data_IF_928270764639
#
_entry.id   IF_928270764639
#
_cell.length_a   1.000
_cell.length_b   1.000
_cell.length_c   1.000
_cell.angle_alpha   90.00
_cell.angle_beta   90.00
_cell.angle_gamma   90.00
#
_symmetry.space_group_name_H-M   'P 1'
#
loop_
_entity.id
_entity.type
_entity.pdbx_description
1 polymer ?
#
# COMPACT_ATOMS: atom_id res chain seq x y z
N UNK A 1 -7.53 8.01 17.28
CA UNK A 1 -6.90 8.41 16.24
C UNK A 1 -7.34 7.97 15.26
N UNK A 2 -7.43 8.45 13.39
CA UNK A 2 -8.03 7.96 12.16
C UNK A 2 -7.51 6.88 11.61
N UNK A 3 -8.46 5.18 11.51
CA UNK A 3 -7.44 4.00 11.40
C UNK A 3 -8.25 3.85 9.75
N UNK A 4 -7.87 3.06 9.10
CA UNK A 4 -8.62 2.54 7.79
C UNK A 4 -8.46 1.26 8.16
N UNK A 5 -9.86 0.69 7.71
CA UNK A 5 -9.86 -0.73 7.76
C UNK A 5 -10.67 -0.93 5.84
N UNK A 6 -9.81 -1.98 5.71
CA UNK A 6 -10.25 -2.35 3.71
C UNK A 6 -10.78 -4.16 4.10
N UNK A 7 -11.50 -3.84 3.55
CA UNK A 7 -12.20 -5.63 2.97
C UNK A 7 -12.59 -5.49 1.77
N UNK A 8 -12.58 -7.01 1.45
CA UNK A 8 -13.20 -7.37 0.24
C UNK A 8 -15.05 -7.23 0.15
N UNK A 9 -15.74 -6.85 -0.80
CA UNK A 9 -17.15 -6.42 -0.86
C UNK A 9 -17.68 -7.33 -2.14
N UNK A 10 -19.27 -7.63 -1.89
CA UNK A 10 -19.80 -8.29 -2.38
C UNK A 10 -20.99 -7.16 -3.36
N UNK A 11 -20.56 -6.73 -4.08
CA UNK A 11 -21.66 -5.68 -4.59
C UNK A 11 -22.77 -6.67 -5.74
N UNK A 12 -23.83 -6.11 -5.76
CA UNK A 12 -24.98 -6.79 -6.88
C UNK A 12 -24.82 -6.21 -8.43
N UNK A 13 -25.43 -7.03 -9.44
CA UNK A 13 -24.59 -6.78 -11.06
C UNK A 13 -25.26 -4.72 -11.19
N UNK A 14 -25.99 -4.15 -10.46
CA UNK A 14 -26.29 -2.90 -10.66
C UNK A 14 -25.27 -2.17 -9.84
N UNK A 15 -25.18 -2.44 -9.02
CA UNK A 15 -23.64 -2.08 -8.32
C UNK A 15 -22.55 -2.05 -8.76
N UNK A 16 -22.04 -3.25 -9.16
CA UNK A 16 -21.07 -3.01 -10.46
C UNK A 16 -20.79 -2.20 -11.55
N UNK A 17 -22.33 -2.33 -11.88
CA UNK A 17 -22.28 -0.99 -13.32
C UNK A 17 -22.08 0.64 -12.52
N UNK A 18 -22.82 0.46 -11.43
CA UNK A 18 -22.44 1.88 -10.62
C UNK A 18 -21.22 2.40 -10.26
N UNK A 19 -20.52 1.16 -9.66
CA UNK A 19 -19.02 1.45 -9.57
C UNK A 19 -18.20 1.86 -10.75
N UNK A 20 -18.16 0.95 -11.82
CA UNK A 20 -17.43 1.07 -13.10
C UNK A 20 -17.60 2.17 -14.04
N UNK A 21 -18.99 3.15 -13.72
CA UNK A 21 -19.41 3.76 -14.33
C UNK A 21 -18.69 5.38 -13.71
N UNK A 22 -18.91 5.71 -12.10
CA UNK A 22 -18.25 6.40 -11.41
C UNK A 22 -16.80 6.31 -11.59
N UNK A 23 -15.87 5.18 -11.41
CA UNK A 23 -14.35 4.90 -11.76
C UNK A 23 -14.06 5.16 -12.98
N UNK A 24 -15.06 5.31 -14.46
CA UNK A 24 -14.58 5.67 -15.66
C UNK A 24 -14.80 7.42 -15.79
N UNK A 25 -15.68 8.02 -15.10
CA UNK A 25 -16.16 9.35 -14.77
C UNK A 25 -14.71 9.73 -14.10
N UNK A 26 -14.68 9.43 -12.84
CA UNK A 26 -13.16 9.83 -12.34
C UNK A 26 -11.89 10.10 -12.84
N UNK A 27 -11.47 8.86 -13.58
CA UNK A 27 -10.67 8.75 -14.69
C UNK A 27 -10.56 9.60 -15.88
N UNK A 28 -11.62 9.74 -16.06
CA UNK A 28 -12.07 10.92 -17.48
C UNK A 28 -11.66 12.58 -16.78
N UNK A 29 -12.35 12.58 -16.11
CA UNK A 29 -12.30 14.18 -15.19
C UNK A 29 -11.29 14.16 -14.75
N UNK A 30 -10.62 13.37 -14.10
CA UNK A 30 -8.97 13.61 -13.86
C UNK A 30 -7.78 14.06 -14.94
N UNK A 31 -8.34 13.55 -16.10
CA UNK A 31 -7.62 13.70 -17.25
C UNK A 31 -8.17 14.80 -18.22
N UNK A 32 -9.19 15.14 -18.16
CA UNK A 32 -9.59 16.42 -18.70
C UNK A 32 -9.26 17.72 -17.98
N UNK A 33 -9.48 17.01 -16.41
CA UNK A 33 -8.45 18.65 -15.28
C UNK A 33 -7.15 18.64 -15.71
N UNK A 34 -6.41 17.78 -16.34
CA UNK A 34 -5.01 17.85 -16.76
C UNK A 34 -4.67 18.15 -18.20
N UNK A 35 -5.55 17.97 -19.05
CA UNK A 35 -5.38 18.45 -20.21
C UNK A 35 -5.59 19.87 -20.24
N UNK A 36 -6.64 20.06 -19.53
CA UNK A 36 -7.15 21.64 -19.40
C UNK A 36 -6.38 22.87 -18.93
N UNK A 37 -6.00 22.00 -17.53
CA UNK A 37 -4.37 22.60 -17.06
C UNK A 37 -2.97 23.39 -17.88
N UNK A 38 -2.86 22.16 -19.04
CA UNK A 38 -1.59 21.70 -19.77
C UNK A 38 -2.43 22.92 -21.23
N UNK A 39 -3.35 22.92 -21.55
CA UNK A 39 -3.75 23.81 -22.57
C UNK A 39 -3.44 25.25 -21.97
N UNK A 40 -3.88 25.89 -20.56
CA UNK A 40 -4.17 27.21 -20.19
C UNK A 40 -2.15 27.22 -19.91
N UNK A 41 -1.62 26.61 -19.47
CA UNK A 41 -0.07 26.59 -19.42
C UNK A 41 0.50 26.65 -20.70
N UNK A 42 0.24 26.13 -22.20
CA UNK A 42 0.47 26.23 -23.08
C UNK A 42 0.19 27.82 -23.98
N UNK A 43 -1.23 28.22 -23.49
CA UNK A 43 -1.24 29.62 -24.10
C UNK A 43 -1.18 30.77 -22.74
N UNK A 44 -0.18 30.58 -21.94
CA UNK A 44 0.61 31.45 -21.28
C UNK A 44 -0.38 31.68 -19.85
N UNK A 45 -1.56 30.87 -19.52
CA UNK A 45 -2.65 31.51 -18.89
C UNK A 45 -2.23 31.06 -17.62
N UNK A 46 -3.37 31.26 -16.68
CA UNK A 46 -3.15 31.14 -15.31
C UNK A 46 -3.24 29.92 -14.94
N UNK A 47 -2.89 28.89 -13.83
CA UNK A 47 -3.06 27.60 -14.02
C UNK A 47 -4.46 27.83 -13.17
N UNK A 48 -5.63 26.89 -13.33
CA UNK A 48 -7.09 26.76 -13.08
C UNK A 48 -6.65 25.63 -11.72
N UNK A 49 -7.26 25.99 -10.54
CA UNK A 49 -7.40 25.41 -9.15
C UNK A 49 -8.63 24.51 -9.40
N UNK A 50 -8.48 23.25 -8.49
CA UNK A 50 -9.71 22.39 -8.59
C UNK A 50 -10.95 22.80 -8.12
N UNK A 51 -11.16 24.18 -7.81
CA UNK A 51 -12.39 24.40 -7.40
C UNK A 51 -12.82 25.50 -8.62
N UNK A 52 -11.94 26.13 -9.47
CA UNK A 52 -12.45 27.00 -10.28
C UNK A 52 -13.14 26.24 -11.77
N UNK A 53 -11.76 25.47 -11.06
CA UNK A 53 -11.90 24.62 -12.62
C UNK A 53 -13.62 23.80 -12.94
N UNK A 54 -14.62 23.37 -11.53
CA UNK A 54 -15.81 22.86 -10.90
C UNK A 54 -16.77 23.98 -11.51
N UNK A 55 -16.36 24.90 -11.20
CA UNK A 55 -17.30 26.03 -11.40
C UNK A 55 -17.55 26.27 -12.95
N UNK A 56 -16.44 26.54 -13.39
CA UNK A 56 -16.61 25.82 -14.79
C UNK A 56 -16.96 25.22 -15.67
N UNK A 57 -16.88 23.99 -15.01
CA UNK A 57 -17.21 22.57 -15.70
C UNK A 57 -18.37 22.20 -16.04
N UNK A 58 -18.84 22.85 -14.61
CA UNK A 58 -20.91 22.99 -14.16
C UNK A 58 -21.96 24.30 -15.01
N UNK A 59 -21.05 25.03 -14.50
CA UNK A 59 -21.70 26.28 -15.08
C UNK A 59 -21.74 26.70 -16.34
N UNK A 60 -20.22 26.48 -17.48
CA UNK A 60 -20.01 27.29 -18.03
C UNK A 60 -19.97 25.65 -19.12
N UNK A 61 -18.83 24.67 -18.96
CA UNK A 61 -18.60 23.84 -20.09
C UNK A 61 -19.78 22.68 -20.28
N UNK A 62 -20.35 21.79 -19.25
CA UNK A 62 -21.03 20.67 -19.53
C UNK A 62 -22.75 21.71 -19.78
N UNK A 63 -23.09 22.92 -19.77
CA UNK A 63 -24.68 23.68 -20.55
C UNK A 63 -24.08 23.81 -22.11
N UNK A 64 -22.97 23.84 -22.25
CA UNK A 64 -22.57 23.93 -24.13
C UNK A 64 -22.13 22.52 -24.54
N UNK A 65 -21.94 21.63 -23.74
CA UNK A 65 -21.26 20.38 -24.19
C UNK A 65 -22.31 19.37 -23.79
N UNK A 66 -24.05 19.64 -23.83
CA UNK A 66 -24.75 18.33 -24.18
C UNK A 66 -23.79 16.67 -23.79
N UNK A 67 -23.43 16.34 -24.64
CA UNK A 67 -22.71 15.16 -24.61
C UNK A 67 -21.63 14.31 -23.78
N UNK A 68 -21.58 15.23 -22.88
CA UNK A 68 -20.62 15.21 -21.45
C UNK A 68 -21.80 14.97 -20.08
N UNK A 69 -23.24 15.33 -20.28
CA UNK A 69 -24.01 15.14 -18.92
C UNK A 69 -23.98 14.05 -18.69
N UNK A 70 -23.36 12.97 -18.95
CA UNK A 70 -23.12 11.65 -18.27
C UNK A 70 -22.34 11.91 -17.00
N UNK A 71 -21.48 12.93 -17.18
CA UNK A 71 -20.59 13.28 -15.76
C UNK A 71 -21.56 13.36 -14.93
N UNK A 72 -22.68 14.10 -15.03
CA UNK A 72 -23.47 14.24 -13.74
C UNK A 72 -23.90 13.02 -12.83
N UNK A 73 -24.52 11.89 -13.76
CA UNK A 73 -24.98 10.58 -13.35
C UNK A 73 -23.60 9.73 -12.25
N UNK A 74 -22.59 10.05 -12.43
CA UNK A 74 -21.53 9.92 -11.31
C UNK A 74 -21.47 10.46 -9.98
N UNK A 75 -21.20 9.75 -8.62
CA UNK A 75 -21.44 10.34 -7.51
C UNK A 75 -20.54 11.29 -7.56
N UNK A 76 -21.11 12.62 -6.94
CA UNK A 76 -20.41 14.01 -6.97
C UNK A 76 -19.40 13.84 -6.42
N UNK A 77 -19.13 13.97 -5.12
CA UNK A 77 -18.34 13.57 -4.36
C UNK A 77 -16.82 13.09 -4.98
N UNK A 78 -17.49 11.93 -5.74
CA UNK A 78 -15.74 10.90 -6.12
C UNK A 78 -15.33 12.00 -7.57
N UNK A 79 -16.46 12.25 -8.03
CA UNK A 79 -15.80 13.35 -9.35
C UNK A 79 -14.96 14.29 -8.83
N UNK A 80 -15.65 15.23 -7.67
CA UNK A 80 -14.99 16.16 -6.95
C UNK A 80 -13.37 15.87 -6.67
N UNK A 81 -13.38 14.39 -5.79
CA UNK A 81 -11.77 14.13 -5.30
C UNK A 81 -11.20 13.75 -6.74
N UNK A 82 -11.25 13.09 -7.78
CA UNK A 82 -10.49 12.89 -8.50
C UNK A 82 -10.24 14.15 -9.44
N UNK A 83 -10.62 15.24 -9.52
CA UNK A 83 -10.17 16.94 -9.76
C UNK A 83 -9.13 17.20 -8.30
N UNK A 84 -9.33 17.36 -7.26
CA UNK A 84 -8.41 17.52 -6.17
C UNK A 84 -6.90 16.85 -6.11
N UNK A 85 -7.61 14.92 -6.97
CA UNK A 85 -6.02 14.35 -7.23
C UNK A 85 -5.15 15.30 -8.29
N UNK A 86 -5.92 15.42 -9.37
CA UNK A 86 -5.64 16.19 -10.56
C UNK A 86 -4.38 17.59 -9.46
N UNK A 87 -4.93 18.34 -8.82
CA UNK A 87 -4.75 19.62 -8.48
C UNK A 87 -3.57 18.74 -7.44
N UNK A 88 -3.24 18.16 -6.94
CA UNK A 88 -2.64 17.68 -5.86
C UNK A 88 -1.55 17.19 -6.92
N UNK A 89 -1.53 16.38 -7.76
CA UNK A 89 -0.76 15.84 -8.69
C UNK A 89 0.42 16.98 -9.10
N UNK A 90 -0.54 18.51 -9.66
CA UNK A 90 0.10 19.46 -10.43
C UNK A 90 0.80 19.68 -8.88
N UNK A 91 0.39 19.72 -8.23
CA UNK A 91 1.28 20.63 -6.48
C UNK A 91 2.33 19.98 -6.30
N UNK A 92 2.59 18.35 -5.97
CA UNK A 92 3.71 17.98 -6.34
C UNK A 92 4.68 18.00 -7.20
N UNK A 93 4.19 18.20 -8.76
CA UNK A 93 5.33 18.57 -9.70
C UNK A 93 5.96 20.13 -9.13
N UNK A 94 5.36 20.79 -9.00
CA UNK A 94 5.29 22.52 -8.48
C UNK A 94 6.36 22.33 -7.53
N UNK A 95 6.19 21.45 -6.58
CA UNK A 95 7.17 20.81 -5.32
C UNK A 95 8.26 20.64 -5.82
N UNK A 96 8.37 19.99 -6.95
CA UNK A 96 9.50 19.13 -7.47
C UNK A 96 9.83 17.66 -6.54
N UNK A 97 8.90 17.66 -6.17
CA UNK A 97 8.44 16.17 -5.24
C UNK A 97 8.06 14.70 -6.42
N UNK A 98 7.99 15.19 -7.62
CA UNK A 98 7.42 14.16 -8.51
C UNK A 98 7.43 15.05 -9.88
N UNK A 99 7.48 13.84 -10.87
CA UNK A 99 7.62 14.11 -12.34
C UNK A 99 6.46 14.45 -12.70
N UNK A 100 6.02 15.23 -13.70
CA UNK A 100 4.95 15.90 -14.28
C UNK A 100 3.32 14.64 -14.46
N UNK A 101 2.62 14.95 -14.05
CA UNK A 101 1.08 14.58 -14.27
C UNK A 101 0.94 13.75 -15.66
N UNK A 102 0.72 12.05 -15.50
CA UNK A 102 0.47 11.97 -16.57
C UNK A 102 -1.27 10.96 -16.27
N UNK A 103 -1.51 10.60 -17.83
CA UNK A 103 -3.29 10.59 -17.68
C UNK A 103 -3.10 9.01 -17.62
N UNK A 104 -4.29 8.87 -16.53
CA UNK A 104 -4.93 7.82 -16.46
C UNK A 104 -5.38 7.22 -17.59
N UNK A 105 -5.06 5.54 -17.37
CA UNK A 105 -5.57 4.31 -18.20
C UNK A 105 -6.13 3.57 -17.94
N UNK A 106 -7.28 2.95 -18.51
CA UNK A 106 -8.26 1.68 -18.48
C UNK A 106 -7.35 0.74 -17.97
N UNK A 107 -7.20 0.17 -17.02
CA UNK A 107 -6.57 -1.26 -17.05
C UNK A 107 -5.15 -1.10 -16.36
N UNK A 108 -4.78 -0.15 -16.39
CA UNK A 108 -3.33 0.29 -16.12
C UNK A 108 -3.27 1.29 -14.66
N UNK A 109 -4.08 2.35 -14.40
CA UNK A 109 -4.55 3.28 -13.51
C UNK A 109 -5.41 2.32 -12.45
N UNK A 110 -5.06 2.88 -11.08
CA UNK A 110 -5.29 2.52 -9.80
C UNK A 110 -6.74 3.96 -10.05
N UNK A 111 -7.81 3.56 -10.28
CA UNK A 111 -8.58 4.69 -9.94
C UNK A 111 -9.71 4.11 -9.08
N UNK A 112 -10.03 5.24 -7.77
CA UNK A 112 -10.66 4.45 -6.90
C UNK A 112 -12.10 5.54 -7.01
N UNK A 113 -13.22 4.78 -6.68
CA UNK A 113 -15.08 5.52 -5.83
C UNK A 113 -14.64 6.21 -4.98
N UNK A 114 -14.10 7.47 -4.71
CA UNK A 114 -14.40 7.95 -3.19
C UNK A 114 -15.78 8.41 -3.12
N UNK A 115 -15.94 8.02 -1.18
CA UNK A 115 -16.91 8.54 -0.86
C UNK A 115 -17.02 8.94 0.40
N UNK A 116 -17.70 10.05 1.09
CA UNK A 116 -17.88 10.90 2.79
C UNK A 116 -19.12 10.51 3.20
N UNK A 117 -18.92 11.22 4.17
CA UNK A 117 -20.24 10.73 5.16
C UNK A 117 -20.58 12.44 5.13
N UNK A 118 -21.72 12.36 3.81
CA UNK A 118 -22.64 13.61 4.05
C UNK A 118 -23.71 13.88 5.29
N UNK A 119 -24.68 12.90 5.28
CA UNK A 119 -25.88 12.68 5.79
C UNK A 119 -26.00 11.61 6.88
N UNK A 120 -26.48 11.91 8.25
CA UNK A 120 -26.28 11.19 9.32
C UNK A 120 -26.63 9.70 8.46
N UNK A 121 -27.63 9.70 7.21
CA UNK A 121 -27.55 7.82 7.03
C UNK A 121 -26.83 7.48 6.23
N UNK A 122 -25.93 8.22 5.76
CA UNK A 122 -24.83 8.03 4.97
C UNK A 122 -24.01 7.38 5.66
N UNK A 123 -22.88 5.96 5.26
CA UNK A 123 -21.67 5.31 5.81
C UNK A 123 -21.76 4.89 6.86
N UNK A 124 -23.01 4.40 6.91
CA UNK A 124 -23.15 3.44 8.23
C UNK A 124 -22.52 1.87 7.75
N UNK A 125 -21.82 1.08 9.35
CA UNK A 125 -21.64 0.12 9.01
C UNK A 125 -22.89 -0.89 10.13
N UNK A 126 -22.50 -2.21 9.44
CA UNK A 126 -23.43 -3.28 10.41
C UNK A 126 -21.92 -4.79 10.14
N UNK A 127 -22.29 -5.35 11.24
CA UNK A 127 -21.42 -6.97 11.04
C UNK A 127 -21.42 -7.27 9.49
N UNK A 128 -22.07 -7.46 8.74
CA UNK A 128 -22.26 -7.80 7.33
C UNK A 128 -21.92 -7.30 6.15
N UNK A 129 -22.56 -5.99 6.35
CA UNK A 129 -22.65 -4.90 4.83
C UNK A 129 -22.24 -3.70 5.59
N UNK A 130 -21.99 -2.60 4.59
CA UNK A 130 -21.75 -1.49 4.23
C UNK A 130 -22.35 -0.63 3.92
N UNK A 131 -23.12 0.66 4.45
CA UNK A 131 -24.41 1.66 3.88
C UNK A 131 -23.20 2.67 2.62
N UNK A 132 -22.72 1.96 1.24
CA UNK A 132 -21.62 3.18 0.44
C UNK A 132 -23.03 4.51 0.02
N UNK A 133 -22.78 5.41 -0.01
CA UNK A 133 -23.17 6.66 -0.79
C UNK A 133 -23.54 6.16 -2.07
N UNK A 134 -24.36 6.47 -3.02
CA UNK A 134 -24.79 6.10 -4.65
C UNK A 134 -24.86 4.69 -4.96
N UNK A 135 -24.17 3.75 -3.72
CA UNK A 135 -24.85 2.08 -3.72
C UNK A 135 -25.32 1.60 -3.36
N UNK A 136 -25.86 2.48 -1.69
CA UNK A 136 -26.66 2.07 -0.81
C UNK A 136 -25.80 0.78 0.13
N UNK A 137 -26.57 -0.09 0.50
CA UNK A 137 -26.42 -1.19 1.46
C UNK A 137 -25.35 -2.48 0.41
N UNK A 138 -24.05 -2.75 0.80
CA UNK A 138 -22.78 -3.52 0.26
C UNK A 138 -22.98 -4.85 0.83
N UNK A 139 -22.39 -6.23 0.90
CA UNK A 139 -22.21 -6.99 1.49
C UNK A 139 -20.51 -7.05 1.94
N UNK A 140 -20.49 -7.43 2.84
CA UNK A 140 -18.14 -7.04 3.00
C UNK A 140 -18.59 -8.33 3.61
N UNK A 141 -17.14 -9.13 2.74
CA UNK A 141 -16.38 -10.69 3.12
C UNK A 141 -16.27 -11.09 4.30
N UNK A 142 -15.33 -10.34 5.54
CA UNK A 142 -15.26 -10.43 6.84
C UNK A 142 -16.04 -9.72 7.62
N UNK A 143 -17.16 -10.30 8.12
CA UNK A 143 -17.85 -10.16 8.96
C UNK A 143 -17.29 -9.61 10.27
N UNK A 144 -17.82 -8.24 10.61
CA UNK A 144 -17.15 -7.59 11.89
C UNK A 144 -16.09 -7.09 12.26
N UNK A 145 -15.46 -7.24 10.48
CA UNK A 145 -13.96 -6.72 10.60
C UNK A 145 -13.65 -4.95 10.72
N UNK A 146 -14.61 -4.98 10.20
CA UNK A 146 -15.46 -3.11 10.22
C UNK A 146 -16.14 -3.07 11.54
N UNK A 147 -15.45 -2.03 12.42
CA UNK A 147 -16.36 -1.76 13.93
C UNK A 147 -17.60 -1.19 13.45
N UNK A 148 -18.53 -1.56 14.11
CA UNK A 148 -20.15 -1.05 13.28
C UNK A 148 -21.02 0.44 14.35
N UNK A 149 -21.76 0.83 13.34
CA UNK A 149 -22.75 2.03 13.61
C UNK A 149 -23.12 2.05 15.09
N UNK A 150 -23.48 0.74 15.49
CA UNK A 150 -23.98 0.49 16.51
C UNK A 150 -23.16 0.50 17.92
N UNK A 151 -21.75 0.14 17.80
CA UNK A 151 -20.97 0.20 18.46
C UNK A 151 -20.47 1.26 18.41
N UNK A 152 -20.98 2.99 18.37
CA UNK A 152 -20.96 4.35 18.54
C UNK A 152 -19.63 4.68 17.29
N UNK A 153 -18.85 3.34 16.33
CA UNK A 153 -18.02 3.55 15.38
C UNK A 153 -18.88 4.73 13.82
N UNK A 154 -18.40 5.64 13.58
CA UNK A 154 -18.46 6.20 12.38
C UNK A 154 -17.26 6.28 11.22
N UNK A 155 -17.80 6.42 10.25
CA UNK A 155 -16.96 6.01 8.87
C UNK A 155 -17.08 7.64 8.69
N UNK A 156 -15.76 7.85 8.60
CA UNK A 156 -15.70 9.38 8.37
C UNK A 156 -15.61 9.67 6.78
N UNK A 157 -15.20 8.79 5.49
CA UNK A 157 -14.85 8.85 4.24
C UNK A 157 -14.20 7.53 3.95
N UNK A 158 -14.74 7.19 2.80
CA UNK A 158 -13.75 6.22 2.10
C UNK A 158 -13.72 6.02 0.20
N UNK A 159 -13.21 4.50 0.21
CA UNK A 159 -13.48 4.68 -1.08
C UNK A 159 -13.47 2.91 -1.54
N UNK A 160 -13.52 3.10 -2.80
CA UNK A 160 -14.18 1.65 -3.50
C UNK A 160 -13.31 1.23 -4.47
N UNK A 161 -12.39 0.28 -4.72
CA UNK A 161 -11.73 0.14 -5.52
C UNK A 161 -11.89 -1.55 -5.80
N UNK A 162 -11.20 -1.73 -7.32
CA UNK A 162 -11.12 -2.80 -8.01
C UNK A 162 -9.51 -3.46 -7.78
N UNK A 163 -9.56 -4.65 -7.80
CA UNK A 163 -8.41 -5.07 -8.10
C UNK A 163 -8.52 -7.12 -8.42
N UNK A 164 -7.98 -7.36 -9.35
CA UNK A 164 -7.83 -8.45 -9.89
C UNK A 164 -9.52 -9.40 -10.08
N UNK A 165 -10.66 -8.42 -10.76
CA UNK A 165 -11.83 -8.43 -10.62
C UNK A 165 -12.41 -8.77 -9.45
N UNK A 166 -11.90 -8.32 -8.08
CA UNK A 166 -12.46 -8.48 -7.01
C UNK A 166 -12.62 -6.78 -6.48
N UNK A 167 -14.20 -6.66 -5.62
CA UNK A 167 -14.01 -5.41 -5.10
C UNK A 167 -13.47 -5.07 -3.70
N UNK A 168 -12.94 -3.76 -3.26
CA UNK A 168 -12.82 -3.78 -1.98
C UNK A 168 -13.52 -2.37 -1.92
N UNK A 169 -13.69 -2.26 -0.32
CA UNK A 169 -14.64 -0.98 0.64
C UNK A 169 -12.75 -0.82 1.60
N UNK A 170 -12.75 0.42 1.32
CA UNK A 170 -11.76 0.86 2.44
C UNK A 170 -12.29 1.88 3.33
N UNK A 171 -12.62 1.71 4.59
CA UNK A 171 -13.49 3.14 5.47
C UNK A 171 -12.14 3.32 6.29
N UNK A 172 -12.32 4.59 6.47
CA UNK A 172 -11.79 5.67 7.15
C UNK A 172 -12.38 6.12 8.11
N UNK A 173 -12.10 5.38 9.23
CA UNK A 173 -12.91 5.64 10.97
C UNK A 173 -12.02 6.07 12.07
N UNK A 174 -13.08 7.03 12.90
CA UNK A 174 -12.27 7.59 14.23
C UNK A 174 -12.45 6.50 15.30
N UNK A 175 -11.68 6.13 15.72
CA UNK A 175 -11.49 5.28 16.96
C UNK A 175 -10.95 5.72 17.91
N UNK A 176 -11.24 5.55 19.47
CA UNK A 176 -10.70 5.67 20.69
C UNK A 176 -9.16 5.99 20.28
N UNK A 177 -8.61 6.50 20.81
CA UNK A 177 -7.16 6.76 21.29
C UNK A 177 -6.79 5.62 22.29
N UNK A 178 -5.91 4.37 22.05
CA UNK A 178 -5.89 3.31 23.00
C UNK A 178 -4.94 4.10 24.25
N UNK A 179 -5.43 4.05 25.43
CA UNK A 179 -4.60 4.37 26.43
C UNK A 179 -3.21 3.74 26.77
N UNK A 180 -2.33 4.13 27.02
CA UNK A 180 -1.18 3.48 27.39
C UNK A 180 -1.59 1.95 27.62
N UNK A 181 -0.47 1.41 26.56
CA UNK A 181 -0.86 -0.52 26.89
C UNK A 181 0.62 -0.12 28.48
N UNK A 182 0.31 -1.22 29.17
CA UNK A 182 1.49 -1.74 30.28
C UNK A 182 2.64 -1.99 29.18
N UNK A 183 3.34 -1.39 28.59
CA UNK A 183 4.71 -2.08 28.24
C UNK A 183 5.70 -2.12 29.10
N UNK A 184 6.78 -3.14 28.48
CA UNK A 184 7.90 -3.97 28.78
C UNK A 184 8.74 -2.64 28.96
N UNK A 185 9.61 -2.78 30.40
CA UNK A 185 10.75 -1.97 30.54
C UNK A 185 11.92 -1.63 29.25
N UNK A 186 11.75 -3.28 28.29
CA UNK A 186 12.87 -3.70 27.24
C UNK A 186 12.30 -2.93 26.13
N UNK A 187 13.36 -2.97 25.17
CA UNK A 187 13.11 -2.75 24.19
C UNK A 187 13.64 -4.00 22.90
N UNK A 188 13.37 -3.75 21.95
CA UNK A 188 13.75 -4.70 21.07
C UNK A 188 14.51 -4.17 19.73
N UNK A 189 15.59 -4.74 19.30
CA UNK A 189 16.01 -4.56 17.76
C UNK A 189 15.39 -5.99 17.29
N UNK A 190 15.55 -5.46 15.43
CA UNK A 190 14.96 -6.11 14.14
C UNK A 190 15.99 -5.89 13.29
N UNK A 191 16.68 -6.97 13.25
CA UNK A 191 17.79 -7.15 11.52
C UNK A 191 16.68 -7.67 11.06
N UNK A 192 16.81 -6.85 9.32
CA UNK A 192 15.73 -7.13 8.11
C UNK A 192 16.79 -7.79 7.06
N UNK A 193 16.20 -8.72 6.89
CA UNK A 193 17.05 -9.61 6.05
C UNK A 193 16.64 -10.42 4.42
N UNK A 194 17.38 -10.94 3.41
CA UNK A 194 16.91 -11.89 2.65
C UNK A 194 17.68 -13.30 3.12
N UNK A 195 17.95 -13.90 3.87
CA UNK A 195 18.09 -15.20 4.66
C UNK A 195 16.70 -15.14 4.96
N UNK A 196 16.82 -14.37 6.11
CA UNK A 196 15.47 -14.65 7.13
C UNK A 196 14.94 -13.90 7.02
N UNK A 197 13.65 -13.27 7.31
CA UNK A 197 12.76 -11.84 6.79
C UNK A 197 13.21 -11.02 7.57
N UNK A 198 13.53 -11.12 9.41
CA UNK A 198 13.37 -10.64 10.34
C UNK A 198 14.25 -11.36 11.57
N UNK A 199 15.20 -11.00 11.92
CA UNK A 199 15.80 -11.44 13.16
C UNK A 199 15.59 -10.67 14.33
N UNK A 200 15.32 -11.15 15.75
CA UNK A 200 14.41 -9.99 16.68
C UNK A 200 15.42 -10.47 17.95
N UNK A 201 16.27 -9.49 18.45
CA UNK A 201 17.15 -9.43 19.64
C UNK A 201 16.99 -10.46 21.03
N UNK A 202 15.42 -10.48 20.65
CA UNK A 202 15.01 -11.65 21.84
C UNK A 202 14.92 -13.05 21.87
N UNK A 203 15.86 -13.66 20.65
CA UNK A 203 16.31 -14.76 19.69
C UNK A 203 15.26 -14.72 18.81
N UNK A 204 13.92 -14.28 18.68
CA UNK A 204 12.90 -14.68 17.75
C UNK A 204 13.37 -15.31 16.26
N UNK A 205 13.55 -15.48 15.36
CA UNK A 205 13.55 -15.34 13.92
C UNK A 205 12.44 -16.23 12.81
N UNK A 206 12.10 -15.05 12.50
CA UNK A 206 11.15 -15.02 10.95
C UNK A 206 11.68 -15.28 9.90
N UNK A 207 11.51 -16.79 9.34
CA UNK A 207 11.73 -17.02 8.28
C UNK A 207 11.37 -16.34 6.89
N UNK A 208 12.09 -16.56 5.95
CA UNK A 208 11.76 -16.02 4.28
C UNK A 208 10.43 -16.47 3.30
N UNK A 209 9.31 -16.23 3.95
CA UNK A 209 7.92 -16.65 3.51
C UNK A 209 8.52 -16.88 1.72
N UNK A 210 9.18 -16.25 1.24
CA UNK A 210 9.11 -16.35 -0.49
C UNK A 210 10.06 -17.57 -1.03
N UNK A 211 10.97 -18.45 0.10
CA UNK A 211 11.02 -19.87 -0.44
C UNK A 211 10.63 -20.87 0.28
N UNK A 212 9.11 -20.63 0.87
CA UNK A 212 8.10 -21.79 0.80
C UNK A 212 7.77 -22.53 -0.55
N UNK A 213 7.68 -23.43 -0.40
CA UNK A 213 7.19 -24.43 -1.23
C UNK A 213 5.97 -23.66 -2.29
N UNK A 214 4.48 -23.12 -1.41
CA UNK A 214 3.42 -22.97 -1.96
C UNK A 214 3.92 -21.45 -2.56
N UNK A 215 4.28 -20.83 -2.54
CA UNK A 215 5.30 -19.30 -2.99
C UNK A 215 5.67 -19.79 -3.91
N UNK A 216 6.79 -20.68 -4.03
CA UNK A 216 7.56 -21.09 -5.27
C UNK A 216 6.69 -22.03 -6.18
N UNK A 217 5.14 -22.89 -6.10
CA UNK A 217 4.97 -23.38 -6.49
C UNK A 217 3.55 -22.14 -7.41
N UNK A 218 3.39 -21.33 -6.71
CA UNK A 218 2.68 -19.94 -7.51
C UNK A 218 3.30 -18.93 -8.21
N UNK A 219 4.76 -18.93 -7.93
CA UNK A 219 5.41 -18.03 -8.80
C UNK A 219 5.95 -18.87 -10.45
N UNK A 220 5.99 -20.44 -10.15
CA UNK A 220 6.18 -20.74 -11.24
C UNK A 220 5.04 -20.97 -12.03
N UNK A 221 3.88 -21.16 -11.39
CA UNK A 221 2.52 -20.96 -12.52
C UNK A 221 2.23 -19.00 -13.07
N UNK A 222 2.73 -18.28 -12.27
CA UNK A 222 2.61 -16.98 -12.92
C UNK A 222 3.34 -17.03 -14.23
N UNK A 223 5.09 -17.38 -14.00
CA UNK A 223 5.43 -17.18 -14.91
C UNK A 223 5.27 -17.85 -16.35
N UNK A 224 4.60 -18.92 -16.30
CA UNK A 224 3.61 -20.03 -17.38
C UNK A 224 2.60 -19.52 -17.81
N UNK A 225 1.64 -18.49 -17.37
CA UNK A 225 0.52 -17.85 -17.28
C UNK A 225 1.08 -16.41 -17.97
N UNK A 226 2.54 -16.15 -17.99
CA UNK A 226 2.63 -14.40 -18.48
C UNK A 226 3.09 -14.96 -19.80
N UNK A 227 4.16 -16.07 -19.72
CA UNK A 227 4.53 -16.43 -21.16
C UNK A 227 3.16 -16.86 -21.99
N UNK A 228 1.97 -17.34 -21.28
CA UNK A 228 0.94 -17.18 -22.37
C UNK A 228 0.13 -16.16 -22.74
N UNK A 229 0.26 -14.93 -22.04
CA UNK A 229 -0.30 -13.95 -22.16
C UNK A 229 0.71 -13.36 -23.13
N UNK A 230 2.03 -13.24 -22.94
CA UNK A 230 2.98 -12.70 -23.83
C UNK A 230 2.50 -13.21 -25.21
N UNK A 231 2.72 -14.86 -25.65
CA UNK A 231 1.91 -15.12 -26.84
C UNK A 231 0.95 -14.71 -27.66
N UNK A 232 -0.21 -15.10 -26.30
CA UNK A 232 -0.98 -14.28 -27.34
C UNK A 232 -1.38 -12.60 -27.70
N UNK A 233 -0.19 -11.67 -26.97
CA UNK A 233 -0.45 -10.26 -27.30
C UNK A 233 0.72 -10.37 -29.12
N UNK A 234 1.49 -11.47 -29.18
CA UNK A 234 1.97 -11.69 -30.28
C UNK A 234 1.58 -12.01 -31.31
N UNK A 235 0.45 -12.87 -31.49
CA UNK A 235 -0.33 -13.41 -32.25
C UNK A 235 -1.56 -12.57 -32.57
N UNK A 236 -1.84 -11.28 -31.80
CA UNK A 236 -2.35 -10.42 -31.79
C UNK A 236 -2.37 -9.21 -32.83
N UNK A 237 -1.41 -9.09 -32.89
CA UNK A 237 -0.40 -7.81 -33.67
C UNK A 237 -0.85 -8.24 -35.41
N UNK A 238 -1.18 -9.67 -35.76
CA UNK A 238 -1.38 -9.86 -37.29
C UNK A 238 -2.93 -10.27 -37.28
N UNK A 239 -4.10 -8.95 -36.73
CA UNK A 239 -5.09 -8.12 -37.20
C UNK A 239 -6.39 -9.31 -36.76
N UNK A 240 -6.09 -9.93 -35.94
CA UNK A 240 -7.68 -10.69 -35.84
C UNK A 240 -8.08 -9.90 -34.06
N UNK A 241 -9.49 -9.38 -34.51
CA UNK A 241 -10.41 -8.85 -33.71
C UNK A 241 -10.97 -9.79 -32.62
N UNK A 242 -11.23 -10.89 -33.38
CA UNK A 242 -11.83 -12.48 -31.97
C UNK A 242 -10.98 -12.44 -30.96
N UNK A 243 -9.81 -12.40 -30.59
CA UNK A 243 -9.22 -12.58 -29.91
C UNK A 243 -8.60 -11.82 -28.69
N UNK A 244 -9.32 -10.78 -28.33
CA UNK A 244 -9.50 -9.43 -27.63
C UNK A 244 -10.26 -9.97 -26.34
N UNK A 245 -11.51 -10.73 -26.23
CA UNK A 245 -11.88 -11.34 -25.23
C UNK A 245 -10.55 -12.25 -24.24
N UNK A 246 -10.60 -13.41 -25.36
CA UNK A 246 -9.28 -14.67 -24.63
C UNK A 246 -8.18 -13.66 -24.55
N UNK A 247 -7.75 -12.76 -24.61
CA UNK A 247 -6.23 -11.97 -24.30
C UNK A 247 -6.98 -11.30 -22.32
N UNK A 248 -8.08 -10.96 -22.43
CA UNK A 248 -8.45 -9.93 -21.15
C UNK A 248 -8.78 -11.08 -19.85
N UNK A 249 -9.67 -12.21 -20.70
CA UNK A 249 -9.21 -13.86 -18.95
C UNK A 249 -7.94 -14.28 -18.82
N UNK A 250 -6.62 -13.78 -19.60
CA UNK A 250 -5.58 -14.64 -19.71
C UNK A 250 -5.41 -13.36 -18.63
N UNK A 251 -5.30 -11.88 -18.94
CA UNK A 251 -4.82 -10.78 -18.00
C UNK A 251 -5.45 -10.98 -16.79
N UNK A 252 -6.69 -10.74 -16.35
CA UNK A 252 -7.24 -11.80 -15.41
C UNK A 252 -6.82 -12.60 -14.34
N UNK A 253 -6.51 -13.63 -14.88
CA UNK A 253 -5.89 -15.08 -14.61
C UNK A 253 -4.20 -14.41 -13.60
N UNK A 254 -3.62 -14.01 -14.62
CA UNK A 254 -2.19 -13.05 -14.18
C UNK A 254 -2.31 -12.00 -13.08
N UNK A 255 -3.39 -11.21 -13.60
CA UNK A 255 -3.52 -10.29 -12.08
C UNK A 255 -4.00 -11.50 -10.79
N UNK A 256 -4.57 -11.67 -10.74
CA UNK A 256 -5.29 -12.96 -9.65
C UNK A 256 -4.19 -13.49 -8.79
N UNK A 257 -3.11 -14.56 -10.11
CA UNK A 257 -2.32 -14.93 -9.16
C UNK A 257 -0.72 -13.94 -8.62
N UNK A 258 -0.93 -12.69 -9.11
CA UNK A 258 -0.17 -11.51 -8.34
C UNK A 258 -0.73 -11.05 -7.27
N UNK A 259 -2.27 -11.39 -7.30
CA UNK A 259 -2.82 -10.85 -6.20
C UNK A 259 -2.79 -11.77 -5.02
N UNK A 260 -3.09 -13.18 -5.41
CA UNK A 260 -2.72 -13.96 -4.35
C UNK A 260 -1.62 -14.25 -3.56
N UNK A 261 -0.39 -14.02 -4.54
CA UNK A 261 1.15 -14.16 -3.86
C UNK A 261 1.12 -12.79 -3.24
N UNK A 262 0.72 -11.38 -3.42
CA UNK A 262 0.54 -9.99 -2.79
C UNK A 262 0.31 -10.33 -1.09
N UNK A 263 -1.15 -11.26 -1.59
CA UNK A 263 -1.91 -11.40 0.00
C UNK A 263 -1.15 -12.22 0.76
N UNK A 264 -0.50 -13.26 0.25
CA UNK A 264 0.25 -14.30 1.56
C UNK A 264 1.61 -13.80 2.29
N UNK A 265 2.33 -12.81 1.23
CA UNK A 265 3.52 -11.57 1.89
C UNK A 265 3.01 -10.78 2.56
N UNK A 266 1.83 -10.15 2.56
CA UNK A 266 1.27 -8.87 3.02
C UNK A 266 0.38 -9.82 4.56
N UNK A 267 0.02 -11.11 4.04
CA UNK A 267 -0.74 -11.48 5.29
C UNK A 267 0.78 -12.13 6.89
N UNK A 268 1.52 -12.83 5.79
CA UNK A 268 2.84 -12.99 6.59
C UNK A 268 3.48 -11.70 7.24
N UNK A 269 3.40 -10.41 6.93
CA UNK A 269 4.11 -9.36 7.44
C UNK A 269 3.34 -9.31 8.48
N UNK A 270 2.11 -8.86 8.13
CA UNK A 270 0.83 -8.72 9.16
C UNK A 270 0.89 -9.47 10.70
N UNK A 271 1.41 -10.87 10.55
CA UNK A 271 1.29 -12.03 11.65
C UNK A 271 2.82 -11.64 12.61
N UNK A 272 3.94 -11.68 11.56
CA UNK A 272 5.06 -10.82 12.20
C UNK A 272 5.15 -9.87 13.15
N UNK A 273 3.99 -8.77 12.51
CA UNK A 273 4.31 -7.50 13.10
C UNK A 273 3.03 -7.67 14.33
N UNK A 274 2.33 -8.56 14.38
CA UNK A 274 1.21 -8.78 15.04
C UNK A 274 1.91 -9.13 16.61
N UNK A 275 2.61 -10.24 16.10
CA UNK A 275 4.03 -11.17 17.31
C UNK A 275 4.83 -10.73 17.98
N UNK A 276 5.51 -9.70 16.82
CA UNK A 276 6.59 -8.49 17.52
C UNK A 276 5.64 -7.94 18.50
N UNK A 277 4.34 -7.07 18.60
CA UNK A 277 3.66 -6.03 19.31
C UNK A 277 3.19 -6.60 20.35
N UNK A 278 2.67 -7.88 20.30
CA UNK A 278 2.19 -8.55 21.23
C UNK A 278 3.11 -8.78 22.41
N UNK A 279 4.49 -8.83 22.42
CA UNK A 279 5.22 -8.68 23.28
C UNK A 279 5.79 -7.55 24.39
N UNK A 280 4.56 -6.17 23.68
CA UNK A 280 4.65 -5.11 23.99
C UNK A 280 5.85 -4.69 24.64
N UNK A 281 6.91 -4.39 23.86
CA UNK A 281 8.47 -3.51 24.27
C UNK A 281 7.86 -2.63 24.31
N UNK A 282 8.58 -1.74 25.15
CA UNK A 282 8.78 -0.31 25.54
C UNK A 282 9.21 0.67 24.04
N UNK A 283 10.16 0.16 23.11
CA UNK A 283 10.34 0.51 21.84
C UNK A 283 10.97 -0.52 20.76
N UNK A 284 10.70 0.04 19.66
CA UNK A 284 11.35 -0.87 18.73
C UNK A 284 12.17 -0.29 17.61
N UNK A 285 13.53 -0.87 17.47
CA UNK A 285 14.66 -0.24 16.68
C UNK A 285 14.84 -1.26 15.74
N UNK A 286 14.58 -0.25 14.62
CA UNK A 286 15.18 -1.75 12.72
C UNK A 286 16.21 -0.33 12.24
N UNK A 287 16.78 -0.99 11.05
CA UNK A 287 17.86 0.03 10.37
C UNK A 287 16.77 0.40 8.98
N UNK A 288 17.35 1.67 9.10
CA UNK A 288 17.11 2.61 7.80
C UNK A 288 17.46 2.23 6.32
N UNK A 289 16.55 1.08 6.15
CA UNK A 289 17.23 0.39 4.53
C UNK A 289 16.92 1.24 3.33
N UNK A 290 17.71 1.59 2.87
CA UNK A 290 18.06 2.16 1.54
C UNK A 290 17.70 0.79 0.29
N UNK A 291 15.64 0.92 0.20
CA UNK A 291 15.02 -0.35 -0.67
C UNK A 291 14.78 0.46 -1.81
N UNK A 292 15.08 1.73 -2.30
CA UNK A 292 15.66 2.31 -3.47
C UNK A 292 16.64 2.07 -4.09
N UNK A 293 17.73 1.81 -3.36
CA UNK A 293 19.30 1.84 -3.36
C UNK A 293 19.50 0.20 -4.49
N UNK A 294 18.58 -0.53 -3.11
CA UNK A 294 18.77 -1.85 -3.47
C UNK A 294 18.33 -2.58 -4.15
N UNK A 295 16.97 -1.87 -4.77
CA UNK A 295 16.46 -1.84 -6.01
C UNK A 295 17.07 -2.04 -7.62
N UNK A 296 18.29 -0.77 -7.33
CA UNK A 296 18.73 -0.84 -8.39
C UNK A 296 19.75 -2.12 -8.91
N UNK A 297 19.88 -2.68 -7.96
CA UNK A 297 21.17 -4.25 -8.21
C UNK A 297 20.26 -4.65 -8.80
N UNK A 298 20.41 -5.22 -9.62
CA UNK A 298 19.96 -6.45 -11.32
C UNK A 298 19.21 -7.54 -10.06
N UNK A 299 20.90 -8.28 -10.08
CA UNK A 299 20.95 -9.46 -9.23
C UNK A 299 19.87 -9.80 -7.72
N UNK A 300 19.56 -8.55 -6.79
CA UNK A 300 18.95 -8.46 -5.47
C UNK A 300 17.57 -8.08 -5.64
N UNK A 301 17.22 -7.41 -6.89
CA UNK A 301 15.98 -5.84 -6.93
C UNK A 301 14.86 -7.01 -6.53
N UNK A 302 14.55 -8.39 -7.33
CA UNK A 302 13.37 -9.05 -7.56
C UNK A 302 13.40 -9.54 -6.05
N UNK A 303 14.83 -10.30 -5.40
CA UNK A 303 14.47 -10.72 -3.62
C UNK A 303 14.00 -9.42 -2.41
N UNK A 304 14.47 -8.46 -3.08
CA UNK A 304 14.20 -7.43 -2.27
C UNK A 304 12.98 -7.03 -2.35
N UNK A 305 12.40 -6.42 -3.76
CA UNK A 305 10.99 -6.04 -4.17
C UNK A 305 10.17 -7.29 -3.29
N UNK A 306 10.60 -8.70 -3.03
CA UNK A 306 9.90 -9.87 -2.75
C UNK A 306 9.70 -10.01 -1.39
N UNK A 307 10.59 -9.08 -0.61
CA UNK A 307 10.48 -9.04 0.99
C UNK A 307 9.48 -8.09 1.25
N UNK A 308 9.35 -7.06 0.37
CA UNK A 308 8.20 -6.18 0.99
C UNK A 308 8.98 -4.66 2.20
N UNK A 309 10.01 -4.62 2.58
CA UNK A 309 10.52 -4.07 3.36
C UNK A 309 9.88 -2.80 3.81
N UNK A 310 9.72 -2.22 2.79
CA UNK A 310 8.89 -0.32 2.99
C UNK A 310 7.33 -1.11 3.38
N UNK A 311 6.97 -1.52 3.20
CA UNK A 311 5.31 -2.47 3.64
C UNK A 311 5.55 -2.63 5.20
N UNK A 312 6.31 -3.37 5.22
CA UNK A 312 7.00 -3.79 6.89
C UNK A 312 6.95 -3.06 7.60
N UNK A 313 8.21 -1.69 7.46
CA UNK A 313 8.25 -0.49 7.52
C UNK A 313 7.00 0.77 8.20
N UNK A 314 6.01 0.27 6.82
CA UNK A 314 5.20 1.31 6.96
C UNK A 314 3.61 0.95 7.99
N UNK A 315 3.86 -0.74 8.26
CA UNK A 315 2.38 -1.23 9.48
C UNK A 315 3.44 -1.26 10.29
N UNK A 316 4.53 -1.67 10.76
CA UNK A 316 5.57 -1.46 11.62
C UNK A 316 4.80 -0.28 12.92
N UNK A 317 4.87 0.85 12.00
CA UNK A 317 5.19 2.27 12.51
C UNK A 317 3.55 2.16 12.47
N UNK A 318 2.37 2.31 12.10
CA UNK A 318 1.05 2.47 12.13
C UNK A 318 0.85 1.51 13.31
N UNK A 319 1.35 0.41 13.44
CA UNK A 319 0.81 -0.52 14.62
C UNK A 319 1.44 -0.47 16.31
N UNK A 320 2.92 -0.12 15.81
CA UNK A 320 3.48 0.59 17.51
C UNK A 320 2.76 2.02 17.78
N UNK A 321 2.33 2.68 17.05
CA UNK A 321 1.76 3.99 17.28
C UNK A 321 0.26 3.54 18.12
N UNK A 322 -0.31 2.43 17.34
CA UNK A 322 -1.62 2.38 17.80
C UNK A 322 -1.73 1.42 19.00
N UNK A 323 -0.41 0.66 20.11
CA UNK A 323 -0.14 0.43 21.02
C UNK A 323 1.08 1.20 21.69
N UNK A 324 1.45 2.32 21.23
CA UNK A 324 1.83 3.42 22.39
C UNK A 324 3.54 2.67 22.33
N UNK A 325 4.06 1.70 21.53
CA UNK A 325 5.49 1.29 21.39
C UNK A 325 6.54 2.38 20.45
N UNK A 326 7.44 3.08 21.01
CA UNK A 326 8.11 4.14 20.17
C UNK A 326 9.23 3.32 19.35
N UNK A 327 8.66 3.58 18.21
CA UNK A 327 9.48 3.37 16.56
C UNK A 327 11.21 3.97 16.60
N UNK A 328 12.11 2.70 17.03
CA UNK A 328 13.29 3.69 16.46
C UNK A 328 14.01 3.59 15.38
N UNK A 329 14.50 4.77 14.62
CA UNK A 329 14.90 3.84 13.18
C UNK A 329 16.49 4.54 13.19
N UNK A 330 17.50 3.85 13.39
CA UNK A 330 18.83 3.78 13.21
C UNK A 330 19.30 4.24 12.58
N UNK A 331 20.75 5.21 12.70
CA UNK A 331 21.51 5.45 11.53
C UNK A 331 21.59 4.82 10.18
N UNK A 332 21.56 5.31 8.63
CA UNK A 332 21.87 4.32 7.62
C UNK A 332 23.20 3.71 8.09
N UNK A 333 24.47 4.59 8.38
CA UNK A 333 25.49 3.95 8.27
C UNK A 333 25.86 3.13 9.92
N UNK A 334 25.03 3.06 10.53
CA UNK A 334 25.30 2.36 12.11
C UNK A 334 25.80 0.95 11.74
N UNK A 335 26.81 0.63 12.21
CA UNK A 335 27.71 -0.73 11.53
C UNK A 335 27.09 -2.14 12.36
N UNK A 336 25.72 -1.95 12.40
CA UNK A 336 24.88 -3.08 13.12
C UNK A 336 25.42 -4.21 13.42
N UNK A 337 25.67 -4.84 12.13
CA UNK A 337 26.77 -6.17 12.28
C UNK A 337 27.75 -6.10 12.56
N UNK A 338 28.48 -4.83 12.44
CA UNK A 338 29.95 -5.03 12.41
C UNK A 338 30.75 -4.77 13.75
N UNK A 339 29.92 -4.22 14.22
CA UNK A 339 29.86 -4.32 16.22
C UNK A 339 29.52 -5.33 16.88
N UNK A 340 30.71 -5.44 17.73
CA UNK A 340 30.63 -6.75 18.83
C UNK A 340 29.75 -6.12 19.63
N UNK A 341 28.39 -6.94 20.09
CA UNK A 341 27.52 -6.66 20.84
C UNK A 341 28.37 -6.99 22.51
N UNK A 342 29.27 -7.58 22.71
CA UNK A 342 29.88 -7.75 24.22
C UNK A 342 30.58 -6.50 24.77
N UNK A 343 31.46 -6.29 23.42
CA UNK A 343 32.88 -5.40 23.79
C UNK A 343 32.75 -4.01 22.91
N UNK A 344 31.88 -3.92 22.21
CA UNK A 344 31.86 -2.43 21.21
C UNK A 344 33.03 -2.54 20.06
N UNK A 345 33.50 -3.46 20.43
CA UNK A 345 34.55 -3.22 19.20
C UNK A 345 34.12 -3.25 17.79
N UNK A 346 34.73 -2.85 16.52
CA UNK A 346 34.15 -2.46 15.18
C UNK A 346 34.75 -3.60 14.64
N UNK A 347 34.55 -4.65 14.10
CA UNK A 347 35.14 -5.85 13.26
C UNK A 347 35.26 -4.77 11.34
N UNK A 348 36.61 -4.40 10.99
CA UNK A 348 36.22 -3.89 9.76
C UNK A 348 36.27 -4.79 8.61
N UNK A 349 36.90 -5.82 8.95
CA UNK A 349 37.58 -7.51 7.97
C UNK A 349 36.36 -8.16 7.24
N UNK A 350 35.10 -7.94 7.87
CA UNK A 350 33.92 -8.79 8.39
C UNK A 350 33.18 -8.81 6.91
N UNK A 351 33.02 -9.89 6.32
CA UNK A 351 32.27 -9.50 5.19
C UNK A 351 31.61 -10.26 4.97
N UNK A 352 30.16 -10.18 4.03
CA UNK A 352 29.22 -10.20 3.45
C UNK A 352 28.24 -12.00 3.75
N UNK A 353 29.47 -12.29 2.99
CA UNK A 353 29.29 -14.30 3.38
C UNK A 353 29.26 -14.82 4.81
N UNK A 354 30.37 -13.87 5.33
CA UNK A 354 30.56 -14.47 6.67
C UNK A 354 29.02 -14.32 7.56
N UNK A 355 28.63 -15.42 8.30
CA UNK A 355 27.40 -15.79 8.86
C UNK A 355 27.31 -16.46 10.38
N UNK A 356 28.90 -15.71 10.71
CA UNK A 356 29.00 -16.05 12.17
C UNK A 356 30.05 -14.53 12.78
N UNK A 357 29.45 -13.79 13.86
CA UNK A 357 30.32 -13.07 13.95
C UNK A 357 31.60 -13.73 15.10
N UNK A 358 32.44 -13.20 14.79
CA UNK A 358 34.02 -13.69 16.17
C UNK A 358 34.25 -12.83 16.43
N UNK A 359 34.63 -12.21 17.92
CA UNK A 359 35.28 -11.59 18.10
C UNK A 359 36.85 -11.96 18.91
N UNK A 360 37.40 -10.86 18.93
CA UNK A 360 38.92 -11.20 19.89
C UNK A 360 38.72 -11.40 21.60
N UNK A 361 37.28 -10.51 21.57
CA UNK A 361 36.78 -10.92 23.11
C UNK A 361 36.12 -12.20 23.83
N UNK A 362 36.49 -13.06 22.72
CA UNK A 362 35.73 -14.33 22.72
C UNK A 362 34.51 -14.58 22.59
N UNK A 363 33.51 -13.33 22.12
CA UNK A 363 32.15 -13.66 21.50
C UNK A 363 31.86 -13.85 20.47
N UNK A 364 31.09 -14.79 20.18
CA UNK A 364 31.22 -15.71 18.87
C UNK A 364 29.58 -15.88 18.89
N UNK A 365 28.30 -15.26 17.64
CA UNK A 365 27.36 -15.29 17.62
C UNK A 365 26.83 -15.25 15.89
N UNK A 366 25.92 -15.98 15.88
CA UNK A 366 24.95 -15.59 14.24
C UNK A 366 25.09 -13.50 13.93
N UNK A 367 25.89 -13.42 13.09
CA UNK A 367 25.83 -11.86 12.72
C UNK A 367 24.52 -11.18 12.85
N UNK A 368 23.26 -11.80 12.28
CA UNK A 368 22.36 -11.00 12.11
C UNK A 368 21.95 -11.27 13.21
N UNK A 369 21.90 -12.15 14.31
CA UNK A 369 21.86 -11.85 15.64
C UNK A 369 22.11 -11.12 16.85
N UNK A 370 23.53 -10.89 16.06
CA UNK A 370 24.46 -9.69 16.75
C UNK A 370 23.95 -8.55 16.20
N UNK A 371 23.73 -8.52 14.74
CA UNK A 371 23.31 -7.06 14.30
C UNK A 371 21.41 -6.67 15.49
N UNK A 372 20.58 -7.48 15.58
CA UNK A 372 19.57 -7.27 16.35
C UNK A 372 19.87 -6.79 17.96
N UNK A 373 21.23 -7.52 18.64
CA UNK A 373 21.10 -6.91 19.57
C UNK A 373 21.40 -5.66 19.51
N UNK A 374 22.45 -5.03 19.02
CA UNK A 374 23.12 -4.36 18.58
C UNK A 374 22.09 -3.07 17.90
N UNK A 375 21.13 -3.37 17.44
CA UNK A 375 19.96 -2.11 16.99
C UNK A 375 19.20 -2.07 18.50
N UNK A 376 19.20 -3.31 19.74
CA UNK A 376 18.29 -2.83 20.72
C UNK A 376 19.20 -1.92 21.43
N UNK A 377 20.25 -2.12 21.45
CA UNK A 377 21.44 -0.86 22.41
C UNK A 377 21.59 0.62 21.28
N UNK A 378 21.03 0.70 20.26
CA UNK A 378 21.57 1.61 19.81
C UNK A 378 20.98 3.43 20.22
N UNK A 379 22.56 3.96 20.45
CA UNK A 379 21.93 5.58 21.13
C UNK A 379 21.82 6.46 20.52
N UNK A 380 21.77 6.65 18.89
CA UNK A 380 21.89 7.09 17.63
C UNK A 380 20.52 6.80 16.79
N UNK A 381 19.41 7.77 17.07
CA UNK A 381 18.19 7.36 16.20
C UNK A 381 17.26 8.25 15.43
N UNK A 382 16.09 7.78 14.67
CA UNK A 382 15.23 9.26 14.81
C UNK A 382 13.84 8.66 15.03
N UNK A 383 13.59 9.07 15.31
CA UNK A 383 11.69 8.40 15.94
C UNK A 383 11.02 8.05 14.47
N UNK A 384 10.17 7.70 14.13
CA UNK A 384 9.78 7.25 12.95
C UNK A 384 8.34 7.80 12.89
#
# INVERSE_FOLDING_TARGET
>A
MLKSFRTEIHPTAEQKVRIHKTIGTCRFIYNFYLAHNKELYQNGEKFMSSSKFRVWLNHEYLPQHPEYLWIKEAYSKAVTQAVNHGQTAFKKFFNHESAFPKFKKKGRSDVKMYFVKNNPKDCRCERHRVNIPSLGWVRIKEKGYIPTTKEGYIIKSGHVSMKAGRYYVSALIEIPDNKTADLSNEGIGIDLGLKDFAIVSNGKTYKNINKSARLKKLEKRLVREQRCLSRKYENLKKGESTQRANIQKQKLKVQKLHHKIDNIRTDYINKTIAEIVKTKPSYITIEDLNVSGMMKNKHLSRAVASQKFYEFRIKLKAKSRENGIELRVADRWYPSSKICHCCGMIKKDLKLSDRIFRCHCGYVEDRDFNAALNLRGVKTYKIA
#
